data_IF_430758120825
#
_entry.id   IF_430758120825
#
_cell.length_a   1.000
_cell.length_b   1.000
_cell.length_c   1.000
_cell.angle_alpha   90.00
_cell.angle_beta   90.00
_cell.angle_gamma   90.00
#
_symmetry.space_group_name_H-M   'P 1'
#
loop_
_entity.id
_entity.type
_entity.pdbx_description
1 polymer ?
#
# COMPACT_ATOMS: atom_id res chain seq x y z
N UNK A 1 7.84 -25.78 -91.72
CA UNK A 1 7.74 -26.46 -93.18
C UNK A 1 6.50 -25.36 -93.67
N UNK A 2 7.35 -24.56 -94.83
CA UNK A 2 7.07 -24.09 -96.07
C UNK A 2 5.79 -22.93 -95.70
N UNK A 3 6.70 -21.77 -95.77
CA UNK A 3 6.57 -20.94 -96.70
C UNK A 3 5.88 -20.45 -97.79
N UNK A 4 5.40 -19.12 -98.29
CA UNK A 4 6.75 -18.24 -98.35
C UNK A 4 5.71 -16.51 -98.76
N UNK A 5 6.56 -15.48 -98.60
CA UNK A 5 6.04 -14.44 -99.37
C UNK A 5 4.70 -14.09 -100.39
N UNK A 6 4.65 -12.22 -100.22
CA UNK A 6 5.27 -11.25 -100.57
C UNK A 6 4.75 -10.05 -100.40
N UNK A 7 5.06 -9.08 -99.35
CA UNK A 7 5.32 -7.81 -99.37
C UNK A 7 3.85 -6.53 -100.67
N UNK A 8 3.09 -5.86 -99.81
CA UNK A 8 2.79 -4.62 -100.45
C UNK A 8 2.02 -3.16 -99.34
N UNK A 9 2.69 -2.47 -99.20
CA UNK A 9 2.65 -1.21 -98.11
C UNK A 9 1.80 -0.21 -98.95
N UNK A 10 1.22 0.93 -98.64
CA UNK A 10 -0.27 1.31 -98.34
C UNK A 10 -1.01 2.46 -98.86
N UNK A 11 -2.13 2.54 -98.86
CA UNK A 11 -3.14 3.13 -99.71
C UNK A 11 -3.36 4.02 -98.19
N UNK A 12 -4.10 5.46 -98.21
CA UNK A 12 -4.87 5.85 -97.21
C UNK A 12 -6.32 6.12 -98.01
N UNK A 13 -7.32 5.71 -96.86
CA UNK A 13 -8.65 5.81 -97.08
C UNK A 13 -9.25 7.31 -96.70
N UNK A 14 -9.99 8.21 -97.25
CA UNK A 14 -10.32 9.45 -97.00
C UNK A 14 -12.18 8.79 -96.78
N UNK A 15 -12.56 10.18 -95.87
CA UNK A 15 -13.57 9.52 -95.31
C UNK A 15 -15.06 9.86 -96.60
N UNK A 16 -16.04 9.37 -96.15
CA UNK A 16 -17.25 9.35 -96.84
C UNK A 16 -18.48 10.76 -96.89
N UNK A 17 -18.50 11.27 -97.66
CA UNK A 17 -19.59 12.55 -97.65
C UNK A 17 -20.88 11.97 -98.81
N UNK A 18 -22.21 11.80 -98.34
CA UNK A 18 -22.89 11.42 -99.23
C UNK A 18 -23.59 12.68 -99.22
N UNK A 19 -24.26 13.05 -100.41
CA UNK A 19 -25.12 12.97 -101.68
C UNK A 19 -26.36 12.70 -101.15
N UNK A 20 -27.28 14.20 -101.59
CA UNK A 20 -28.89 14.50 -101.79
C UNK A 20 -28.64 15.53 -102.61
N UNK A 21 -29.01 16.00 -103.77
CA UNK A 21 -29.83 15.29 -104.80
C UNK A 21 -29.74 16.22 -105.48
N UNK A 22 -30.13 16.02 -107.04
CA UNK A 22 -30.28 16.73 -108.28
C UNK A 22 -31.41 17.23 -108.52
N UNK A 23 -31.22 18.45 -109.42
CA UNK A 23 -32.37 19.19 -110.59
C UNK A 23 -31.73 19.71 -111.43
N UNK A 24 -32.09 19.43 -112.40
CA UNK A 24 -31.55 20.20 -113.99
C UNK A 24 -32.70 21.54 -114.15
N UNK A 25 -32.67 22.24 -115.15
CA UNK A 25 -31.99 22.74 -116.31
C UNK A 25 -32.12 24.24 -116.50
N UNK A 26 -30.75 24.96 -117.62
CA UNK A 26 -31.12 26.26 -118.19
C UNK A 26 -31.50 27.30 -118.16
N UNK A 27 -31.52 28.15 -119.28
CA UNK A 27 -30.06 29.07 -118.61
C UNK A 27 -30.45 30.68 -118.95
N UNK A 28 -28.76 31.47 -118.77
CA UNK A 28 -28.93 32.63 -119.10
C UNK A 28 -28.90 33.78 -118.00
N UNK A 29 -27.49 34.69 -117.50
CA UNK A 29 -27.52 35.79 -117.29
C UNK A 29 -28.69 37.05 -117.62
N UNK A 30 -28.91 38.11 -116.40
CA UNK A 30 -27.79 38.41 -115.75
C UNK A 30 -28.08 38.85 -114.48
N UNK A 31 -27.14 39.28 -113.76
CA UNK A 31 -27.09 40.25 -112.22
C UNK A 31 -27.96 41.41 -111.86
N UNK A 32 -28.06 41.71 -110.63
CA UNK A 32 -27.85 42.99 -109.50
C UNK A 32 -27.86 42.82 -107.96
N UNK A 33 -26.79 42.87 -107.63
CA UNK A 33 -27.15 44.02 -106.50
C UNK A 33 -27.41 43.78 -105.06
N UNK A 34 -26.56 43.86 -104.11
CA UNK A 34 -26.51 43.17 -102.71
C UNK A 34 -27.37 44.20 -102.00
N UNK A 35 -28.14 44.28 -100.80
CA UNK A 35 -28.50 45.18 -99.54
C UNK A 35 -27.69 44.51 -97.86
N UNK A 36 -27.90 45.43 -97.41
CA UNK A 36 -27.17 45.56 -95.86
C UNK A 36 -27.89 45.20 -94.45
N UNK A 37 -26.89 44.56 -93.52
CA UNK A 37 -27.34 44.05 -92.09
C UNK A 37 -28.10 44.96 -91.32
N UNK A 38 -28.52 44.20 -90.56
CA UNK A 38 -29.08 44.86 -89.06
C UNK A 38 -28.40 44.16 -87.71
N UNK A 39 -28.61 44.83 -86.45
CA UNK A 39 -27.55 44.01 -85.39
C UNK A 39 -28.75 44.03 -84.45
N UNK A 40 -28.50 43.12 -83.50
CA UNK A 40 -29.33 42.87 -81.94
C UNK A 40 -28.13 43.52 -80.66
N UNK A 41 -29.11 43.19 -79.90
CA UNK A 41 -28.00 44.17 -78.49
C UNK A 41 -28.05 42.91 -77.28
N UNK A 42 -26.74 42.75 -77.25
CA UNK A 42 -26.53 41.75 -75.93
C UNK A 42 -26.35 41.39 -74.45
N UNK A 43 -27.24 42.71 -74.08
CA UNK A 43 -26.85 42.75 -72.70
C UNK A 43 -27.50 42.10 -71.74
N UNK A 44 -28.85 41.27 -71.74
CA UNK A 44 -29.50 40.14 -71.01
C UNK A 44 -28.58 38.85 -70.62
N UNK A 45 -28.01 37.93 -71.96
CA UNK A 45 -27.16 37.09 -71.93
C UNK A 45 -26.13 37.28 -70.70
N UNK A 46 -25.22 38.49 -71.17
CA UNK A 46 -24.07 39.20 -70.06
C UNK A 46 -24.52 38.67 -68.93
N UNK A 47 -25.58 39.48 -68.02
CA UNK A 47 -26.15 39.53 -66.61
C UNK A 47 -26.56 38.15 -65.99
N UNK A 48 -26.89 37.54 -67.23
CA UNK A 48 -26.90 35.97 -66.61
C UNK A 48 -25.74 35.42 -66.87
N UNK A 49 -24.76 35.05 -66.94
CA UNK A 49 -23.79 34.64 -67.18
C UNK A 49 -22.73 34.81 -65.83
N UNK A 50 -22.44 36.18 -65.96
CA UNK A 50 -22.12 37.00 -64.51
C UNK A 50 -22.46 36.29 -63.35
N UNK A 51 -23.84 36.41 -63.01
CA UNK A 51 -24.65 35.96 -62.10
C UNK A 51 -24.51 34.30 -61.81
N UNK A 52 -24.24 33.92 -62.78
CA UNK A 52 -23.95 32.09 -63.26
C UNK A 52 -22.02 31.86 -62.19
N UNK A 53 -21.54 32.95 -62.80
CA UNK A 53 -20.10 32.83 -62.14
C UNK A 53 -19.84 33.04 -61.03
N UNK A 54 -20.41 34.10 -60.45
CA UNK A 54 -20.67 34.71 -59.00
C UNK A 54 -21.22 33.11 -58.17
N UNK A 55 -22.15 33.08 -58.29
CA UNK A 55 -22.73 31.65 -57.57
C UNK A 55 -21.64 29.95 -57.89
N UNK A 56 -21.30 30.37 -58.99
CA UNK A 56 -20.56 29.22 -59.14
C UNK A 56 -19.03 29.14 -58.31
N UNK A 57 -17.97 29.91 -58.33
CA UNK A 57 -17.10 30.80 -57.71
C UNK A 57 -17.38 31.08 -55.71
N UNK A 58 -18.63 31.65 -55.89
CA UNK A 58 -19.04 31.80 -54.46
C UNK A 58 -19.30 30.58 -53.60
N UNK A 59 -20.03 29.46 -54.66
CA UNK A 59 -20.81 28.47 -53.95
C UNK A 59 -19.93 27.55 -54.00
N UNK A 60 -18.65 27.45 -54.68
CA UNK A 60 -17.36 26.60 -54.62
C UNK A 60 -16.83 26.65 -53.31
N UNK A 61 -16.56 28.32 -53.48
CA UNK A 61 -15.32 28.90 -52.90
C UNK A 61 -16.09 28.51 -51.54
N UNK A 62 -17.87 29.04 -50.75
CA UNK A 62 -17.70 28.58 -49.78
C UNK A 62 -17.90 26.95 -49.44
N UNK A 63 -18.00 25.94 -50.56
CA UNK A 63 -17.94 24.62 -49.84
C UNK A 63 -16.26 23.83 -49.69
N UNK A 64 -15.62 24.85 -50.47
CA UNK A 64 -14.16 24.51 -50.07
C UNK A 64 -13.53 24.49 -48.94
N UNK A 65 -14.04 25.72 -48.37
CA UNK A 65 -13.67 26.19 -47.09
C UNK A 65 -14.57 25.36 -46.31
N UNK A 66 -15.87 25.31 -46.10
CA UNK A 66 -16.87 24.75 -45.06
C UNK A 66 -16.95 23.39 -44.99
N UNK A 67 -16.29 22.45 -46.35
CA UNK A 67 -16.63 20.77 -46.61
C UNK A 67 -15.22 20.15 -45.53
N UNK A 68 -15.38 19.48 -44.93
CA UNK A 68 -14.46 18.78 -44.00
C UNK A 68 -14.61 17.49 -44.23
N UNK A 69 -12.62 17.39 -45.08
CA UNK A 69 -12.68 15.76 -45.16
C UNK A 69 -11.65 15.25 -44.14
N UNK A 70 -11.87 14.02 -43.91
CA UNK A 70 -11.54 13.34 -43.32
C UNK A 70 -10.35 12.67 -43.69
N UNK A 71 -9.15 12.88 -43.19
CA UNK A 71 -8.24 12.09 -43.80
C UNK A 71 -7.84 11.16 -42.49
N UNK A 72 -6.73 10.33 -42.92
CA UNK A 72 -6.68 8.88 -42.51
C UNK A 72 -5.05 8.63 -42.93
N UNK A 73 -4.32 8.05 -42.19
CA UNK A 73 -2.71 7.85 -41.95
C UNK A 73 -2.99 6.35 -41.91
N UNK A 74 -2.20 5.59 -43.20
CA UNK A 74 -2.69 4.19 -43.25
C UNK A 74 -1.17 3.70 -42.92
N UNK A 75 -1.21 2.96 -41.70
CA UNK A 75 -0.32 2.14 -41.32
C UNK A 75 -0.48 0.22 -41.48
N UNK A 76 0.85 -0.10 -41.94
CA UNK A 76 0.85 -1.64 -41.37
C UNK A 76 1.24 -1.71 -40.12
N UNK A 77 0.73 -2.65 -39.94
CA UNK A 77 1.03 -3.39 -38.11
C UNK A 77 0.80 -5.17 -37.97
N UNK A 78 1.08 -5.49 -37.06
CA UNK A 78 0.91 -6.80 -36.71
C UNK A 78 0.10 -7.21 -35.45
N UNK A 79 -0.30 -8.07 -35.06
CA UNK A 79 -0.21 -8.56 -33.14
C UNK A 79 0.54 -8.81 -32.46
N UNK A 80 0.74 -8.08 -31.77
CA UNK A 80 1.81 -8.67 -30.47
C UNK A 80 1.34 -8.80 -29.54
N UNK A 81 1.43 -10.25 -28.77
CA UNK A 81 1.57 -10.02 -27.33
C UNK A 81 2.02 -9.51 -26.49
N UNK A 82 2.14 -8.57 -25.64
CA UNK A 82 2.99 -7.59 -24.48
C UNK A 82 3.57 -9.30 -23.85
N UNK A 83 4.71 -9.05 -24.37
CA UNK A 83 5.99 -10.03 -23.61
C UNK A 83 7.04 -9.81 -22.62
N UNK A 84 6.54 -9.09 -21.38
CA UNK A 84 6.81 -8.49 -20.25
C UNK A 84 7.13 -10.26 -19.55
N UNK A 85 8.07 -10.92 -19.62
CA UNK A 85 7.69 -11.79 -18.50
C UNK A 85 8.35 -11.19 -16.85
N UNK A 86 7.23 -11.55 -16.23
CA UNK A 86 7.97 -11.47 -14.94
C UNK A 86 9.00 -12.09 -14.24
N UNK A 87 9.97 -11.82 -13.95
CA UNK A 87 11.05 -11.96 -13.08
C UNK A 87 10.61 -12.37 -11.50
N UNK A 88 10.71 -13.45 -11.01
CA UNK A 88 10.17 -13.68 -9.47
C UNK A 88 11.69 -14.18 -8.88
N UNK A 89 11.71 -13.51 -7.93
CA UNK A 89 13.16 -13.70 -6.91
C UNK A 89 12.95 -13.10 -5.55
N UNK A 90 13.91 -13.61 -4.41
CA UNK A 90 13.66 -13.71 -3.14
C UNK A 90 14.62 -12.71 -2.87
N UNK A 91 14.34 -11.07 -1.96
CA UNK A 91 15.08 -10.20 -1.40
C UNK A 91 16.56 -11.20 -0.53
N UNK A 92 16.39 -12.41 0.41
CA UNK A 92 17.64 -12.90 1.14
C UNK A 92 18.27 -13.94 0.31
N UNK A 93 17.67 -14.43 -0.68
CA UNK A 93 17.86 -15.65 -1.38
C UNK A 93 17.78 -16.69 0.07
N UNK A 94 18.38 -18.36 0.10
CA UNK A 94 18.21 -19.29 0.95
C UNK A 94 18.61 -20.97 0.35
N UNK A 95 18.73 -21.59 1.30
CA UNK A 95 18.94 -23.10 0.75
C UNK A 95 17.53 -23.48 0.33
N UNK A 96 17.04 -24.03 -1.13
CA UNK A 96 15.99 -24.56 -1.43
C UNK A 96 15.47 -26.04 -1.01
N UNK A 97 14.22 -26.33 -0.09
CA UNK A 97 13.82 -27.15 0.16
C UNK A 97 12.86 -28.37 -0.69
N UNK A 98 12.31 -27.43 -1.13
CA UNK A 98 11.34 -27.91 -2.33
C UNK A 98 11.08 -27.23 -3.65
N UNK A 99 11.07 -28.13 -4.94
CA UNK A 99 10.62 -26.70 -5.86
C UNK A 99 9.35 -27.83 -6.57
N UNK A 100 8.21 -27.89 -6.18
CA UNK A 100 7.33 -28.33 -6.66
C UNK A 100 6.46 -28.13 -7.98
N UNK A 101 7.26 -27.42 -8.73
CA UNK A 101 7.02 -26.65 -10.18
C UNK A 101 8.30 -27.42 -11.26
N UNK A 102 7.56 -27.26 -12.58
CA UNK A 102 8.48 -27.23 -14.01
C UNK A 102 8.76 -26.34 -14.51
N UNK A 103 9.92 -26.47 -15.16
CA UNK A 103 9.92 -25.86 -16.55
C UNK A 103 8.70 -25.80 -17.18
N UNK A 104 8.07 -24.62 -17.92
CA UNK A 104 6.73 -24.71 -18.74
C UNK A 104 5.70 -25.28 -18.21
N UNK A 105 5.54 -25.58 -16.72
CA UNK A 105 4.08 -25.51 -16.33
C UNK A 105 3.33 -24.40 -16.15
N UNK A 106 2.20 -24.97 -16.36
CA UNK A 106 1.13 -23.73 -16.36
C UNK A 106 0.67 -23.73 -14.76
N UNK A 107 0.72 -22.15 -13.96
CA UNK A 107 0.78 -22.17 -12.95
C UNK A 107 -0.76 -20.91 -12.50
N UNK A 108 -1.11 -21.18 -11.55
CA UNK A 108 -2.40 -20.42 -10.83
C UNK A 108 -1.47 -19.11 -10.39
N UNK A 109 -2.23 -18.08 -9.46
CA UNK A 109 -2.08 -16.89 -9.28
C UNK A 109 -1.90 -17.92 -7.45
N UNK A 110 -0.82 -16.72 -6.54
CA UNK A 110 -0.65 -17.60 -5.16
C UNK A 110 -0.34 -19.32 -5.31
N UNK A 111 -0.02 -20.23 -6.10
CA UNK A 111 0.69 -21.50 -6.22
C UNK A 111 2.19 -21.43 -5.83
N UNK A 112 2.28 -21.69 -4.93
CA UNK A 112 4.25 -22.29 -4.38
C UNK A 112 4.96 -22.63 -5.25
N UNK A 113 5.70 -21.73 -5.73
CA UNK A 113 6.50 -22.13 -6.72
C UNK A 113 7.64 -22.51 -6.19
N UNK A 114 8.30 -22.09 -5.15
CA UNK A 114 9.93 -22.71 -4.19
C UNK A 114 9.47 -22.73 -3.23
N UNK A 115 10.04 -23.33 -1.91
CA UNK A 115 10.01 -23.65 -0.83
C UNK A 115 11.31 -23.49 -0.53
N UNK A 116 12.42 -22.42 0.44
CA UNK A 116 13.37 -22.02 1.27
C UNK A 116 13.36 -23.20 2.39
N UNK A 117 14.64 -23.61 2.77
CA UNK A 117 14.84 -23.97 3.88
C UNK A 117 14.57 -23.04 5.16
N UNK A 118 13.66 -23.41 6.26
CA UNK A 118 13.16 -21.99 7.20
C UNK A 118 14.04 -22.88 8.74
N UNK A 119 14.44 -24.02 8.70
CA UNK A 119 15.20 -24.76 9.82
C UNK A 119 15.38 -23.70 11.15
N UNK A 120 16.28 -22.94 10.60
CA UNK A 120 17.27 -21.79 10.98
C UNK A 120 16.18 -20.81 12.15
N UNK A 121 15.27 -20.19 10.95
CA UNK A 121 14.69 -18.96 10.95
C UNK A 121 13.45 -19.64 11.77
N UNK A 122 12.69 -20.94 12.02
CA UNK A 122 11.76 -21.24 13.32
C UNK A 122 12.34 -21.49 14.18
N UNK A 123 13.53 -21.85 13.94
CA UNK A 123 13.85 -22.41 15.55
C UNK A 123 14.75 -21.14 16.42
N UNK A 124 15.09 -20.03 15.79
CA UNK A 124 14.91 -18.47 16.18
C UNK A 124 13.25 -18.32 17.16
N UNK A 125 12.84 -18.09 16.09
CA UNK A 125 11.46 -17.73 16.08
C UNK A 125 10.74 -17.95 17.71
N UNK A 126 11.15 -19.89 17.89
CA UNK A 126 10.75 -20.57 19.01
C UNK A 126 11.47 -20.04 20.16
N UNK A 127 12.76 -19.82 19.71
CA UNK A 127 13.74 -18.81 21.51
C UNK A 127 13.23 -17.76 21.76
N UNK A 128 12.75 -16.68 20.60
CA UNK A 128 12.29 -15.54 20.83
C UNK A 128 10.93 -15.71 21.44
N UNK A 129 9.95 -16.39 21.10
CA UNK A 129 8.91 -16.78 21.46
C UNK A 129 8.14 -17.19 23.28
N UNK A 130 9.29 -17.68 22.99
CA UNK A 130 10.03 -18.71 24.46
C UNK A 130 9.83 -17.48 25.77
N UNK A 131 11.04 -16.38 24.89
CA UNK A 131 11.64 -15.65 26.27
C UNK A 131 10.37 -14.61 25.93
N UNK A 132 9.62 -14.71 24.84
CA UNK A 132 8.51 -13.11 24.85
C UNK A 132 7.45 -13.83 26.24
N UNK A 133 7.09 -15.33 25.89
CA UNK A 133 6.11 -15.54 26.50
C UNK A 133 6.50 -15.31 28.55
N UNK A 134 7.65 -15.67 28.67
CA UNK A 134 8.01 -15.81 29.74
C UNK A 134 8.59 -14.14 30.28
N UNK A 135 8.71 -13.39 29.47
CA UNK A 135 7.52 -11.92 29.94
C UNK A 135 6.52 -11.26 30.00
N UNK A 136 6.32 -12.12 29.51
CA UNK A 136 4.41 -11.82 29.60
C UNK A 136 3.81 -12.40 30.70
N UNK A 137 4.20 -13.46 31.22
CA UNK A 137 4.30 -14.19 32.45
C UNK A 137 4.38 -13.27 33.35
N UNK A 138 6.37 -12.83 33.90
CA UNK A 138 6.69 -12.16 34.57
C UNK A 138 6.00 -10.91 34.77
N UNK A 139 5.48 -10.13 33.73
CA UNK A 139 4.36 -9.05 33.60
C UNK A 139 3.19 -9.29 34.87
N UNK A 140 2.68 -10.20 34.42
CA UNK A 140 1.53 -10.71 34.75
C UNK A 140 1.48 -10.51 36.34
N UNK A 141 2.48 -11.53 37.04
CA UNK A 141 3.33 -11.31 38.26
C UNK A 141 2.64 -9.68 38.89
N UNK A 142 4.37 -9.27 38.33
CA UNK A 142 4.43 -7.78 38.68
C UNK A 142 3.40 -6.63 38.72
N UNK A 143 2.81 -7.32 37.33
CA UNK A 143 1.32 -6.67 37.36
C UNK A 143 0.23 -6.39 39.39
N UNK A 144 0.41 -7.35 39.41
CA UNK A 144 -0.73 -8.03 40.40
C UNK A 144 -0.11 -7.44 41.66
N UNK A 145 1.43 -7.83 41.99
CA UNK A 145 2.16 -7.13 42.93
C UNK A 145 2.26 -5.58 42.83
N UNK A 146 2.51 -4.76 42.03
CA UNK A 146 2.25 -3.37 41.87
C UNK A 146 0.75 -3.04 42.66
N UNK A 147 -0.19 -4.04 41.93
CA UNK A 147 -1.83 -2.92 42.29
C UNK A 147 -2.26 -4.00 43.55
N UNK A 148 -1.35 -4.55 44.57
CA UNK A 148 -1.93 -5.48 45.71
C UNK A 148 -2.95 -6.51 45.38
N UNK A 149 -2.65 -7.08 43.99
CA UNK A 149 -4.06 -8.22 43.58
C UNK A 149 -4.14 -9.08 44.58
N UNK A 150 -4.81 -9.70 45.13
CA UNK A 150 -5.17 -11.64 45.48
C UNK A 150 -4.62 -12.67 44.68
N UNK A 151 -4.52 -12.21 43.16
CA UNK A 151 -4.00 -13.22 42.25
C UNK A 151 -3.16 -12.62 41.02
N UNK A 152 -2.53 -13.00 39.93
CA UNK A 152 -1.78 -12.79 39.16
C UNK A 152 -2.94 -12.75 37.62
N UNK A 153 -3.29 -11.90 37.06
CA UNK A 153 -4.11 -11.87 36.25
C UNK A 153 -2.90 -11.84 34.60
N UNK A 154 -3.38 -12.58 33.68
CA UNK A 154 -1.87 -12.73 32.62
C UNK A 154 -2.89 -12.55 31.37
N UNK A 155 -2.12 -12.30 30.44
CA UNK A 155 -2.23 -11.45 28.88
C UNK A 155 -2.96 -11.95 28.42
N UNK A 156 -4.18 -12.44 28.00
CA UNK A 156 -4.97 -13.01 27.17
C UNK A 156 -4.42 -13.60 25.98
N UNK A 157 -2.71 -13.37 25.10
CA UNK A 157 -2.43 -14.13 24.06
C UNK A 157 -1.70 -15.49 25.29
N UNK A 158 -0.90 -14.97 25.99
CA UNK A 158 -0.49 -16.07 26.91
C UNK A 158 -1.31 -17.26 27.61
N UNK A 159 -2.21 -16.88 27.72
CA UNK A 159 -3.21 -17.70 28.26
C UNK A 159 -3.90 -18.83 27.08
N UNK A 160 -3.86 -18.09 26.00
CA UNK A 160 -4.71 -19.34 24.60
C UNK A 160 -3.20 -19.90 24.11
N UNK A 161 -1.83 -18.93 24.46
CA UNK A 161 -0.87 -20.23 23.96
C UNK A 161 -0.62 -21.28 25.07
N UNK A 162 -0.99 -20.61 26.20
CA UNK A 162 -0.77 -22.21 27.18
C UNK A 162 -1.59 -23.46 27.26
N UNK A 163 -2.99 -22.99 26.58
CA UNK A 163 -3.74 -23.94 26.45
C UNK A 163 -3.32 -25.23 25.50
N UNK A 164 -2.06 -24.34 24.19
CA UNK A 164 -1.76 -25.07 23.37
C UNK A 164 -0.55 -26.08 23.63
N UNK A 165 0.42 -25.16 24.52
CA UNK A 165 1.46 -25.66 24.63
C UNK A 165 2.19 -25.46 26.17
N UNK A 166 2.10 -27.37 26.87
CA UNK A 166 2.39 -27.10 28.55
C UNK A 166 3.47 -26.57 28.87
N UNK A 167 4.47 -26.35 28.23
CA UNK A 167 5.44 -25.55 28.43
C UNK A 167 5.20 -24.24 29.06
N UNK A 168 4.31 -23.63 28.29
CA UNK A 168 3.85 -22.48 28.18
C UNK A 168 3.00 -22.04 29.21
N UNK A 169 1.92 -23.36 30.16
CA UNK A 169 1.28 -23.48 31.13
C UNK A 169 2.42 -23.60 32.61
N UNK A 170 3.28 -23.94 32.89
CA UNK A 170 4.53 -24.24 33.41
C UNK A 170 5.05 -23.03 33.74
N UNK A 171 5.48 -22.28 32.94
CA UNK A 171 5.68 -20.91 32.99
C UNK A 171 4.67 -20.37 33.68
N UNK A 172 3.62 -20.29 33.48
CA UNK A 172 2.31 -19.12 34.23
C UNK A 172 2.08 -19.65 36.17
N UNK A 173 2.20 -21.44 36.14
CA UNK A 173 1.82 -22.05 37.28
C UNK A 173 3.48 -21.44 38.20
N UNK A 174 4.55 -21.33 37.41
CA UNK A 174 5.58 -20.86 38.29
C UNK A 174 5.46 -19.49 38.81
N UNK A 175 4.99 -18.78 38.02
CA UNK A 175 4.56 -16.85 38.11
C UNK A 175 3.44 -17.01 39.29
N UNK A 176 2.78 -17.88 39.08
CA UNK A 176 1.54 -18.07 40.40
C UNK A 176 2.21 -18.58 41.57
N UNK A 177 3.04 -19.73 41.43
CA UNK A 177 4.08 -19.75 42.75
C UNK A 177 4.67 -19.24 43.32
N UNK A 178 5.06 -18.25 42.66
CA UNK A 178 6.14 -17.40 43.39
C UNK A 178 5.58 -16.30 43.51
N UNK A 179 4.52 -16.09 43.43
CA UNK A 179 3.55 -14.71 43.53
C UNK A 179 2.68 -15.56 44.86
N UNK A 180 2.35 -16.89 45.15
CA UNK A 180 1.56 -16.78 46.36
C UNK A 180 2.71 -17.25 47.71
N UNK A 181 3.91 -17.67 47.10
CA UNK A 181 5.18 -17.64 48.31
C UNK A 181 5.56 -16.09 48.49
N UNK A 182 5.42 -15.37 47.83
CA UNK A 182 6.48 -13.71 47.98
C UNK A 182 4.71 -13.40 49.19
N UNK A 183 3.39 -13.74 48.54
CA UNK A 183 2.27 -12.90 49.58
C UNK A 183 1.99 -13.70 50.31
N UNK A 184 2.22 -14.94 50.93
CA UNK A 184 2.26 -15.28 52.06
C UNK A 184 3.75 -14.52 52.92
N UNK A 185 4.89 -14.63 52.71
CA UNK A 185 5.60 -13.97 53.32
C UNK A 185 5.43 -12.71 53.83
N UNK A 186 4.68 -11.94 52.95
CA UNK A 186 4.06 -10.62 53.14
C UNK A 186 3.18 -10.87 54.41
N UNK A 187 2.36 -11.70 54.43
CA UNK A 187 1.74 -11.35 55.49
C UNK A 187 1.50 -12.39 56.73
N UNK A 188 2.67 -13.13 56.62
CA UNK A 188 3.55 -13.32 57.82
C UNK A 188 4.59 -12.20 58.77
N UNK A 189 4.87 -11.35 57.74
CA UNK A 189 5.53 -10.69 58.45
C UNK A 189 4.25 -9.50 59.45
N UNK A 190 2.90 -8.92 58.13
CA UNK A 190 2.37 -8.52 58.47
C UNK A 190 1.81 -9.16 60.27
N UNK A 191 1.51 -10.21 60.29
CA UNK A 191 1.32 -10.94 61.47
C UNK A 191 2.23 -10.38 62.55
N UNK A 192 3.22 -10.76 61.75
CA UNK A 192 4.53 -10.40 63.57
C UNK A 192 4.62 -9.50 63.79
N UNK A 193 4.27 -8.14 62.84
CA UNK A 193 4.15 -6.85 63.04
C UNK A 193 2.56 -6.43 64.07
N UNK A 194 1.69 -7.20 63.72
CA UNK A 194 0.55 -7.45 64.71
C UNK A 194 0.44 -7.41 66.03
N UNK A 195 1.14 -8.64 66.06
CA UNK A 195 1.62 -9.46 67.31
C UNK A 195 2.74 -8.56 68.25
N UNK A 196 3.61 -8.08 67.66
CA UNK A 196 4.74 -6.81 68.25
C UNK A 196 3.68 -5.51 68.83
N UNK A 197 3.00 -5.00 67.62
CA UNK A 197 1.77 -3.94 68.27
C UNK A 197 0.91 -4.36 69.43
N UNK A 198 -0.14 -5.48 69.48
CA UNK A 198 -0.05 -5.84 70.45
C UNK A 198 0.25 -6.17 72.06
N UNK A 199 1.79 -6.46 72.12
CA UNK A 199 2.61 -6.90 73.45
C UNK A 199 2.98 -5.20 73.68
N UNK A 200 3.09 -4.46 73.00
CA UNK A 200 3.81 -2.93 73.46
C UNK A 200 1.82 -2.08 73.54
N UNK A 201 1.17 -2.22 73.46
CA UNK A 201 -0.12 -2.17 73.72
C UNK A 201 -0.58 -2.71 75.07
N UNK A 202 -0.28 -4.15 75.62
CA UNK A 202 -0.59 -4.24 76.95
C UNK A 202 0.21 -3.62 77.56
N UNK A 203 1.87 -3.11 77.29
CA UNK A 203 2.34 -2.59 78.13
C UNK A 203 2.37 -1.24 78.82
N UNK A 204 1.37 -0.54 77.31
CA UNK A 204 1.18 0.40 77.71
C UNK A 204 -0.16 0.58 78.63
N UNK A 205 -1.31 -0.29 78.54
CA UNK A 205 -2.45 -0.55 79.66
C UNK A 205 -1.61 -0.88 80.68
N UNK A 206 -0.58 -1.81 81.12
CA UNK A 206 0.13 -2.07 82.46
C UNK A 206 0.43 -0.73 83.02
N UNK A 207 1.22 -0.04 82.16
CA UNK A 207 2.04 1.38 82.88
C UNK A 207 0.49 1.90 83.16
N UNK A 208 -0.43 2.26 82.26
CA UNK A 208 -1.26 3.12 82.53
C UNK A 208 -2.48 3.18 84.13
N UNK A 209 -1.99 1.27 84.23
CA UNK A 209 -2.90 0.97 85.64
C UNK A 209 -1.73 1.46 86.68
N UNK A 210 -0.70 1.03 86.55
CA UNK A 210 0.54 1.66 87.49
C UNK A 210 0.53 3.44 87.82
N UNK A 211 0.32 4.02 87.11
CA UNK A 211 0.38 5.58 86.90
C UNK A 211 -1.13 5.80 87.17
N UNK A 212 -2.33 5.29 87.19
CA UNK A 212 -3.57 5.75 87.68
C UNK A 212 -3.46 4.97 89.19
N UNK A 213 -2.77 4.10 89.72
CA UNK A 213 -2.15 3.58 91.32
C UNK A 213 -1.51 4.62 91.78
N UNK A 214 -0.74 5.41 91.40
CA UNK A 214 0.46 6.48 91.72
C UNK A 214 0.16 7.60 92.06
N UNK A 215 -1.24 7.78 90.91
CA UNK A 215 -2.52 9.15 91.26
C UNK A 215 -3.05 9.04 92.29
N UNK A 216 -3.60 7.88 92.32
CA UNK A 216 -4.88 7.55 93.65
C UNK A 216 -4.20 7.56 94.55
N UNK A 217 -2.54 7.41 95.09
CA UNK A 217 -1.92 7.27 96.28
C UNK A 217 -1.32 8.74 96.77
N UNK A 218 -1.20 9.28 95.69
CA UNK A 218 -0.64 10.96 95.70
C UNK A 218 -1.81 11.38 95.96
N UNK A 219 -2.83 11.27 95.56
CA UNK A 219 -4.38 12.06 96.24
C UNK A 219 -4.88 11.80 97.35
N UNK A 220 -4.29 10.79 98.37
CA UNK A 220 -4.71 10.00 99.34
C UNK A 220 -3.41 10.95 100.35
N UNK A 221 -1.92 11.58 100.35
CA UNK A 221 -0.94 11.85 100.86
C UNK A 221 -1.44 13.11 100.42
N UNK A 222 -1.87 13.96 99.57
CA UNK A 222 -2.63 15.33 99.26
C UNK A 222 -3.37 15.94 100.41
N UNK A 223 -4.32 14.67 100.62
CA UNK A 223 -5.25 14.83 101.98
C UNK A 223 -4.64 15.07 102.91
N UNK A 224 -3.65 13.91 103.30
CA UNK A 224 -3.00 13.95 104.98
C UNK A 224 -2.22 15.28 105.01
N UNK A 225 -1.57 15.38 104.03
CA UNK A 225 -0.61 16.49 104.10
C UNK A 225 -1.75 17.82 104.18
N UNK A 226 -2.43 17.85 103.38
CA UNK A 226 -3.55 19.33 103.82
C UNK A 226 -4.23 19.27 105.50
N UNK A 227 -4.48 18.29 105.92
CA UNK A 227 -4.97 18.32 107.47
C UNK A 227 -3.50 18.52 108.15
N UNK A 228 -2.42 17.79 107.74
CA UNK A 228 -1.15 17.93 109.04
C UNK A 228 -0.86 19.25 108.50
N UNK A 229 -0.63 20.27 107.50
CA UNK A 229 -0.63 21.42 107.50
C UNK A 229 -1.43 23.12 108.25
N UNK A 230 -2.31 22.23 108.41
CA UNK A 230 -3.69 23.10 109.46
C UNK A 230 -3.56 22.67 110.52
N UNK A 231 -3.19 21.68 110.77
CA UNK A 231 -2.75 21.41 112.24
C UNK A 231 -1.38 22.33 112.78
N UNK A 232 -0.21 22.30 111.87
CA UNK A 232 0.89 22.88 111.98
C UNK A 232 0.41 24.34 112.51
N UNK A 233 -0.10 24.89 111.08
CA UNK A 233 -0.57 26.55 111.71
C UNK A 233 -1.50 26.76 112.85
N UNK A 234 -1.84 25.55 113.64
CA UNK A 234 -2.60 25.57 115.38
C UNK A 234 -1.39 25.32 116.47
N UNK A 235 -0.25 24.62 115.73
CA UNK A 235 0.38 24.19 116.54
C UNK A 235 0.08 22.78 117.21
N UNK A 236 -0.39 22.05 116.74
CA UNK A 236 -0.79 20.78 117.27
C UNK A 236 0.06 19.56 116.39
N UNK A 237 1.01 20.24 115.84
CA UNK A 237 2.12 18.77 115.31
C UNK A 237 3.35 19.47 114.77
N UNK A 238 3.88 18.56 114.54
CA UNK A 238 6.00 18.85 114.30
C UNK A 238 5.31 18.86 112.88
N UNK A 239 6.80 20.04 112.30
CA UNK A 239 7.04 20.33 110.91
C UNK A 239 7.87 19.29 110.16
N UNK A 240 8.95 18.34 111.21
CA UNK A 240 9.55 17.50 110.23
C UNK A 240 7.80 16.41 109.76
N UNK A 241 6.67 16.19 110.35
CA UNK A 241 5.84 15.30 109.59
C UNK A 241 4.89 15.96 108.38
N UNK A 242 4.92 17.67 108.24
CA UNK A 242 4.84 17.91 107.12
C UNK A 242 5.68 17.90 106.52
N UNK A 243 7.23 17.87 106.19
CA UNK A 243 8.24 18.27 105.32
C UNK A 243 8.52 16.38 105.19
N UNK A 244 7.94 15.52 105.95
CA UNK A 244 8.17 14.27 105.21
C UNK A 244 7.02 13.58 104.38
N UNK A 245 5.41 14.28 104.67
CA UNK A 245 4.74 13.97 103.57
C UNK A 245 4.91 14.92 102.25
N UNK A 246 5.39 15.93 102.27
CA UNK A 246 5.89 16.90 101.01
C UNK A 246 7.15 16.09 100.33
N UNK A 247 7.99 15.39 101.10
CA UNK A 247 9.02 14.61 99.65
C UNK A 247 8.52 13.36 99.53
N UNK A 248 7.51 12.73 100.26
CA UNK A 248 6.62 11.93 99.26
C UNK A 248 6.03 11.96 98.31
N UNK A 249 4.76 13.36 98.66
CA UNK A 249 4.33 13.75 97.45
C UNK A 249 5.18 13.79 96.51
N UNK A 250 6.53 15.05 96.41
CA UNK A 250 6.99 15.11 95.19
C UNK A 250 8.02 14.04 94.60
N UNK A 251 8.02 12.77 95.60
CA UNK A 251 8.66 11.34 94.88
C UNK A 251 7.59 10.63 94.67
N UNK A 252 6.12 10.75 95.11
CA UNK A 252 5.02 10.30 94.09
C UNK A 252 4.82 11.25 92.67
N UNK A 253 5.46 11.88 92.44
CA UNK A 253 4.96 13.25 91.27
C UNK A 253 6.19 12.55 90.48
N UNK A 254 6.83 12.42 90.85
CA UNK A 254 8.93 11.95 90.27
C UNK A 254 8.00 10.56 89.28
N UNK A 255 7.42 9.78 90.20
CA UNK A 255 6.96 8.36 90.07
C UNK A 255 6.29 8.67 88.45
N UNK A 256 5.05 9.73 88.75
CA UNK A 256 3.97 9.20 87.60
C UNK A 256 5.05 10.36 86.61
N UNK A 257 5.49 11.10 86.91
CA UNK A 257 6.48 11.67 85.60
C UNK A 257 7.11 10.90 84.28
N UNK A 258 7.70 9.71 85.50
CA UNK A 258 8.12 8.37 84.89
C UNK A 258 8.05 7.36 84.26
N UNK A 259 6.45 7.33 84.93
CA UNK A 259 5.24 6.49 83.81
C UNK A 259 4.85 7.07 82.81
N UNK A 260 4.52 8.26 82.85
CA UNK A 260 3.75 9.25 81.51
C UNK A 260 5.34 9.05 80.61
N UNK A 261 6.47 9.13 80.94
CA UNK A 261 7.88 8.72 79.80
C UNK A 261 7.74 7.79 79.08
N UNK A 262 7.56 6.21 79.99
CA UNK A 262 7.49 4.71 79.68
C UNK A 262 6.46 5.19 78.69
N UNK A 263 5.65 5.43 79.19
CA UNK A 263 3.75 5.74 78.26
C UNK A 263 4.31 6.07 76.85
N UNK A 264 4.98 7.24 76.74
CA UNK A 264 5.05 8.39 75.52
C UNK A 264 6.01 6.92 74.88
N UNK A 265 7.47 6.62 75.68
CA UNK A 265 8.25 5.29 73.91
C UNK A 265 7.48 4.49 73.93
N UNK A 266 6.09 3.61 74.47
CA UNK A 266 5.19 3.07 74.19
C UNK A 266 4.84 3.39 72.75
N UNK A 267 4.24 4.54 72.94
CA UNK A 267 3.47 5.12 72.01
C UNK A 267 4.47 5.22 70.65
N UNK A 268 5.22 5.80 70.80
CA UNK A 268 6.55 5.50 69.57
C UNK A 268 6.89 4.51 69.21
N UNK A 269 6.65 3.92 69.65
CA UNK A 269 7.33 2.34 69.15
C UNK A 269 6.30 1.83 68.56
N UNK A 270 4.69 1.95 68.84
CA UNK A 270 3.82 1.56 68.21
C UNK A 270 3.70 2.28 67.17
N UNK A 271 4.58 3.59 66.83
CA UNK A 271 4.25 4.61 65.57
C UNK A 271 5.69 4.05 64.73
N UNK A 272 6.46 3.74 65.64
CA UNK A 272 7.58 3.05 64.58
C UNK A 272 7.16 1.90 64.18
N UNK A 273 6.73 0.69 64.25
CA UNK A 273 5.80 -0.91 64.16
C UNK A 273 5.22 -0.57 62.98
N UNK A 274 4.12 0.57 62.59
CA UNK A 274 3.64 1.21 61.89
C UNK A 274 3.82 1.85 60.77
N UNK A 275 5.10 2.67 60.57
CA UNK A 275 6.25 2.48 59.62
C UNK A 275 6.98 1.37 58.81
N UNK A 276 7.06 1.00 59.44
CA UNK A 276 7.89 -0.45 59.40
C UNK A 276 7.19 -1.37 58.31
N UNK A 277 5.68 -1.60 58.77
CA UNK A 277 4.79 -2.13 58.28
C UNK A 277 4.50 -1.39 56.75
N UNK A 278 4.30 0.03 56.93
CA UNK A 278 3.87 0.58 55.27
C UNK A 278 5.09 0.66 54.38
N UNK A 279 6.49 0.80 55.21
CA UNK A 279 7.70 0.87 54.50
C UNK A 279 8.13 -0.75 53.78
N UNK A 280 7.31 -1.66 54.24
CA UNK A 280 7.60 -3.11 53.40
C UNK A 280 6.48 -3.24 52.65
N UNK A 281 5.18 -2.67 52.70
CA UNK A 281 4.22 -2.73 51.67
C UNK A 281 4.91 -1.85 50.17
N UNK A 282 5.14 -0.80 50.91
CA UNK A 282 5.83 0.24 49.57
C UNK A 282 7.11 -0.39 49.17
N UNK A 283 8.34 -0.80 49.44
CA UNK A 283 9.40 -1.61 48.74
C UNK A 283 8.57 -2.79 48.08
N UNK A 284 7.87 -3.64 48.35
CA UNK A 284 7.41 -4.65 47.26
C UNK A 284 6.71 -3.85 46.32
N UNK A 285 6.11 -3.00 46.28
CA UNK A 285 5.48 -2.24 45.38
C UNK A 285 6.55 -1.42 44.57
N UNK A 286 7.09 -0.64 44.86
CA UNK A 286 8.65 -0.01 44.34
C UNK A 286 9.27 -0.99 43.16
N UNK A 287 9.66 -2.13 44.11
CA UNK A 287 10.41 -3.06 43.61
C UNK A 287 10.03 -3.39 42.27
N UNK A 288 8.64 -4.04 42.39
CA UNK A 288 7.63 -4.77 41.27
C UNK A 288 7.68 -3.64 39.80
N UNK A 289 6.85 -2.31 40.55
CA UNK A 289 7.10 -1.20 39.09
C UNK A 289 8.60 -1.18 38.68
N UNK A 290 9.78 -1.12 39.00
CA UNK A 290 11.38 -0.81 38.78
C UNK A 290 11.32 -2.33 37.65
N UNK A 291 10.80 -3.67 37.91
CA UNK A 291 11.03 -4.48 37.23
C UNK A 291 10.09 -4.42 36.09
N UNK A 292 9.03 -4.05 36.27
CA UNK A 292 8.17 -3.76 35.12
C UNK A 292 8.59 -2.82 33.91
N UNK A 293 8.98 -1.39 34.60
CA UNK A 293 9.88 -0.87 33.67
C UNK A 293 10.85 -0.88 32.98
N UNK A 294 11.93 -2.27 33.73
CA UNK A 294 12.58 -2.64 33.14
C UNK A 294 12.61 -4.19 32.36
N UNK A 295 11.48 -4.58 32.16
CA UNK A 295 11.09 -6.03 31.49
C UNK A 295 10.09 -5.17 29.81
N UNK A 296 9.29 -3.68 30.46
CA UNK A 296 8.87 -2.97 28.84
C UNK A 296 9.51 -2.71 27.73
N UNK A 297 10.63 -2.51 27.53
CA UNK A 297 11.34 -2.32 26.68
C UNK A 297 11.71 -3.74 26.06
N UNK A 298 12.37 -4.92 26.75
CA UNK A 298 12.02 -6.45 26.08
C UNK A 298 11.33 -6.77 25.83
N UNK A 299 9.80 -6.52 26.43
CA UNK A 299 8.41 -7.37 25.79
C UNK A 299 8.27 -6.79 24.23
N UNK A 300 8.81 -5.22 24.55
CA UNK A 300 8.23 -4.45 23.00
C UNK A 300 9.31 -5.24 21.97
N UNK A 301 10.66 -5.05 22.00
CA UNK A 301 11.82 -5.91 21.65
C UNK A 301 11.30 -7.57 20.98
N UNK A 302 10.87 -8.16 21.88
CA UNK A 302 11.01 -9.29 21.38
C UNK A 302 9.26 -9.50 20.49
N UNK A 303 8.39 -9.01 20.67
CA UNK A 303 7.41 -8.89 19.94
C UNK A 303 7.58 -8.28 18.62
N UNK A 304 8.56 -7.18 18.34
CA UNK A 304 8.67 -6.92 17.13
C UNK A 304 9.35 -7.76 16.73
N UNK A 305 10.83 -8.28 17.20
CA UNK A 305 11.27 -9.44 16.65
C UNK A 305 10.55 -10.56 15.99
N UNK A 306 9.80 -10.98 17.07
CA UNK A 306 8.99 -12.48 16.98
C UNK A 306 8.23 -12.09 15.23
N UNK A 307 7.23 -10.75 14.99
CA UNK A 307 7.14 -10.26 14.17
C UNK A 307 7.45 -10.39 12.81
N UNK A 308 8.85 -9.74 12.85
CA UNK A 308 9.69 -9.90 11.64
C UNK A 308 10.40 -11.34 11.13
N UNK A 309 10.54 -11.96 12.26
CA UNK A 309 10.88 -13.34 12.20
C UNK A 309 9.66 -14.79 11.67
N UNK A 310 8.40 -13.78 12.19
CA UNK A 310 6.95 -14.95 11.33
C UNK A 310 6.67 -14.24 10.03
N UNK A 311 6.86 -13.05 9.80
CA UNK A 311 7.04 -12.68 8.13
C UNK A 311 8.41 -12.87 7.21
N UNK A 312 9.30 -13.18 8.05
CA UNK A 312 10.27 -13.84 6.91
C UNK A 312 10.17 -15.44 6.72
N UNK A 313 9.51 -16.06 7.71
CA UNK A 313 9.46 -16.86 7.51
C UNK A 313 8.18 -17.82 6.79
N UNK A 314 7.07 -16.59 6.62
CA UNK A 314 6.48 -16.86 5.37
C UNK A 314 6.86 -16.58 4.25
N UNK A 315 7.81 -15.61 4.25
CA UNK A 315 8.37 -15.15 2.24
C UNK A 315 9.08 -16.00 2.21
N UNK A 316 9.40 -17.12 3.33
CA UNK A 316 10.33 -18.32 2.26
C UNK A 316 9.40 -19.54 1.50
N UNK A 317 8.21 -19.32 1.46
CA UNK A 317 7.29 -19.88 0.38
C UNK A 317 7.17 -18.62 -0.90
N UNK A 318 8.06 -19.03 -2.01
CA UNK A 318 8.08 -18.13 -2.91
C UNK A 318 6.84 -18.78 -3.83
N UNK A 319 5.64 -17.86 -4.22
CA UNK A 319 4.06 -17.94 -4.85
C UNK A 319 4.51 -17.04 -6.27
N UNK A 320 3.31 -17.68 -6.80
CA UNK A 320 3.17 -16.89 -8.03
C UNK A 320 2.42 -15.55 -7.90
N UNK A 321 2.79 -14.24 -8.54
CA UNK A 321 1.76 -13.05 -8.40
C UNK A 321 0.70 -13.14 -9.37
N UNK A 322 1.10 -13.68 -10.12
CA UNK A 322 -0.07 -13.97 -11.07
C UNK A 322 -0.07 -15.74 -12.35
N UNK A 323 -0.97 -15.82 -12.46
CA UNK A 323 -1.14 -17.17 -13.21
C UNK A 323 -0.82 -16.77 -14.36
N UNK A 324 0.24 -17.87 -14.77
CA UNK A 324 0.93 -17.91 -15.92
C UNK A 324 1.49 -19.37 -16.51
N UNK A 325 2.74 -19.12 -17.43
CA UNK A 325 3.91 -20.31 -17.50
C UNK A 325 5.14 -20.10 -17.00
N UNK A 326 5.34 -21.30 -16.39
CA UNK A 326 6.84 -20.91 -15.90
C UNK A 326 7.86 -21.43 -17.00
N UNK A 327 8.75 -20.13 -16.54
CA UNK A 327 10.06 -20.32 -17.78
C UNK A 327 11.45 -19.82 -17.50
N UNK A 328 12.43 -20.10 -17.45
CA UNK A 328 14.31 -19.84 -17.26
C UNK A 328 13.95 -20.85 -15.52
N UNK A 329 13.22 -21.43 -15.42
CA UNK A 329 13.71 -22.01 -14.08
C UNK A 329 15.25 -21.94 -14.10
N UNK A 330 15.73 -21.33 -12.55
CA UNK A 330 17.57 -21.39 -12.40
C UNK A 330 17.16 -22.55 -11.46
N UNK A 331 16.69 -23.04 -10.66
CA UNK A 331 16.94 -24.17 -9.57
C UNK A 331 15.98 -25.01 -9.62
N UNK A 332 16.58 -26.25 -10.07
CA UNK A 332 15.41 -27.48 -10.26
C UNK A 332 15.67 -29.04 -9.58
N UNK A 333 16.62 -28.70 -8.21
CA UNK A 333 17.10 -29.60 -7.57
C UNK A 333 16.71 -28.72 -5.84
N UNK A 334 16.34 -29.87 -5.04
CA UNK A 334 16.16 -29.87 -3.56
C UNK A 334 18.13 -29.69 -3.14
N UNK A 335 18.08 -28.25 -2.32
CA UNK A 335 19.11 -28.19 -1.58
C UNK A 335 20.52 -27.43 -2.65
N UNK A 336 19.41 -27.21 -3.26
CA UNK A 336 20.78 -25.77 -4.19
C UNK A 336 19.94 -24.10 -3.64
N UNK A 337 21.32 -23.44 -4.10
CA UNK A 337 21.62 -22.31 -3.05
C UNK A 337 21.08 -21.31 -4.10
N UNK A 338 19.72 -20.54 -3.42
CA UNK A 338 19.71 -19.39 -4.09
C UNK A 338 20.33 -18.07 -3.82
N UNK A 339 20.85 -17.48 -4.77
CA UNK A 339 21.24 -15.79 -3.57
C UNK A 339 20.35 -14.97 -3.25
N UNK A 340 20.99 -13.98 -3.02
CA UNK A 340 19.63 -12.39 -2.75
C UNK A 340 19.45 -12.30 -3.94
N UNK A 341 18.63 -11.30 -4.13
CA UNK A 341 17.97 -10.78 -5.36
C UNK A 341 18.55 -11.47 -6.40
N UNK A 342 18.79 -12.79 -6.78
CA UNK A 342 18.97 -13.92 -8.07
C UNK A 342 17.87 -13.85 -8.60
N UNK A 343 17.34 -13.70 -9.49
CA UNK A 343 16.26 -14.03 -10.40
C UNK A 343 16.25 -15.88 -10.27
N UNK A 344 14.41 -16.18 -9.88
CA UNK A 344 14.65 -17.95 -9.39
C UNK A 344 14.03 -18.20 -10.35
N UNK A 345 13.02 -17.54 -11.26
CA UNK A 345 12.25 -18.08 -12.36
C UNK A 345 11.43 -16.77 -13.03
N UNK A 346 11.10 -16.91 -14.59
CA UNK A 346 10.39 -16.00 -15.19
C UNK A 346 8.87 -16.78 -15.37
N UNK A 347 7.61 -16.11 -14.68
CA UNK A 347 6.07 -16.31 -15.27
C UNK A 347 6.06 -15.69 -16.73
N UNK A 348 5.03 -16.18 -17.55
CA UNK A 348 4.59 -15.08 -18.96
C UNK A 348 3.03 -15.61 -18.46
N UNK A 349 2.22 -14.34 -17.95
CA UNK A 349 1.26 -14.32 -17.90
C UNK A 349 0.02 -14.74 -18.91
N UNK A 350 -0.75 -15.19 -18.77
CA UNK A 350 -1.58 -15.99 -20.02
C UNK A 350 -2.72 -15.16 -20.36
N UNK A 351 -2.70 -14.22 -19.57
CA UNK A 351 -4.45 -12.73 -19.44
C UNK A 351 -3.71 -11.57 -19.98
N UNK A 352 -3.45 -11.64 -21.20
CA UNK A 352 -2.52 -10.86 -21.43
C UNK A 352 -3.59 -9.99 -22.88
N UNK A 353 -3.87 -8.72 -22.65
CA UNK A 353 -4.25 -7.91 -23.76
C UNK A 353 -3.09 -8.05 -25.06
N UNK A 354 -4.01 -8.15 -25.62
CA UNK A 354 -3.45 -8.42 -27.13
C UNK A 354 -3.03 -6.77 -27.84
N UNK A 355 -2.03 -6.26 -28.04
CA UNK A 355 -1.59 -4.86 -29.09
C UNK A 355 -1.23 -4.72 -29.53
N UNK A 356 -1.52 -4.51 -30.49
CA UNK A 356 -1.25 -4.15 -32.01
C UNK A 356 -0.41 -2.71 -32.39
N UNK A 357 0.79 -3.32 -32.99
CA UNK A 357 1.92 -2.51 -33.38
C UNK A 357 1.92 -2.24 -34.69
N UNK A 358 2.17 -0.89 -34.78
CA UNK A 358 1.97 -0.43 -36.48
C UNK A 358 3.24 -0.03 -36.56
N UNK A 359 3.85 0.15 -37.80
CA UNK A 359 4.92 0.90 -38.27
C UNK A 359 4.95 2.22 -39.18
N UNK A 360 4.86 3.11 -38.46
CA UNK A 360 4.39 4.52 -39.09
C UNK A 360 5.73 4.71 -39.70
N UNK A 361 5.69 5.56 -41.08
CA UNK A 361 6.51 6.33 -41.91
C UNK A 361 7.09 7.75 -41.16
N UNK A 362 7.93 8.19 -40.87
CA UNK A 362 8.58 9.22 -40.36
C UNK A 362 8.11 10.55 -41.13
N UNK A 363 7.29 10.53 -42.57
CA UNK A 363 6.70 11.66 -42.60
C UNK A 363 5.54 11.97 -42.17
N UNK A 364 4.82 10.72 -41.52
CA UNK A 364 3.50 10.82 -41.34
C UNK A 364 3.47 11.27 -39.80
N UNK A 365 4.56 11.28 -39.11
CA UNK A 365 4.48 11.21 -37.79
C UNK A 365 3.67 12.24 -37.04
N UNK A 366 3.57 13.70 -37.58
CA UNK A 366 3.23 15.12 -37.29
C UNK A 366 2.27 14.98 -37.33
N UNK A 367 1.17 13.66 -37.84
CA UNK A 367 -0.39 13.66 -38.20
C UNK A 367 -0.98 12.92 -37.21
N UNK A 368 -0.03 12.10 -36.27
CA UNK A 368 -0.37 11.43 -35.23
C UNK A 368 0.03 11.47 -33.64
N UNK A 369 -1.08 11.41 -32.72
CA UNK A 369 -0.76 11.87 -31.13
C UNK A 369 -1.47 10.85 -30.54
N UNK A 370 -0.92 10.89 -28.99
CA UNK A 370 -1.50 9.57 -28.23
C UNK A 370 -3.19 10.28 -27.46
N UNK A 371 -3.89 8.94 -27.67
CA UNK A 371 -5.29 9.07 -27.75
C UNK A 371 -6.34 9.05 -28.83
N UNK A 372 -5.58 9.39 -30.09
CA UNK A 372 -6.37 9.16 -31.12
C UNK A 372 -7.24 7.97 -31.43
N UNK A 373 -8.33 8.04 -32.23
CA UNK A 373 -8.99 7.06 -32.27
C UNK A 373 -8.32 5.79 -33.32
N UNK A 374 -8.22 4.96 -33.80
CA UNK A 374 -7.83 4.16 -35.06
C UNK A 374 -8.89 3.04 -35.25
N UNK A 375 -8.86 3.16 -36.70
CA UNK A 375 -9.61 2.04 -37.10
C UNK A 375 -8.77 0.66 -37.21
N UNK A 376 -8.79 -0.31 -36.95
CA UNK A 376 -8.13 -1.52 -37.34
C UNK A 376 -8.68 -2.47 -38.36
N UNK A 377 -8.16 -3.00 -39.43
CA UNK A 377 -8.63 -4.05 -40.73
C UNK A 377 -8.09 -4.85 -40.43
N UNK A 378 -8.30 -6.24 -40.28
CA UNK A 378 -7.74 -7.22 -39.82
C UNK A 378 -7.81 -7.84 -41.53
N UNK A 379 -6.70 -8.31 -41.91
CA UNK A 379 -6.34 -8.54 -43.55
C UNK A 379 -6.63 -9.87 -43.28
N UNK A 380 -6.89 -10.66 -42.48
CA UNK A 380 -6.75 -12.32 -42.70
C UNK A 380 -8.19 -12.83 -42.57
N UNK A 381 -9.25 -12.44 -42.64
CA UNK A 381 -10.64 -12.31 -42.43
C UNK A 381 -11.16 -12.08 -44.24
N UNK A 382 -11.15 -13.07 -45.06
CA UNK A 382 -11.66 -13.23 -46.45
C UNK A 382 -12.86 -12.98 -46.77
N UNK A 383 -13.95 -12.18 -46.81
CA UNK A 383 -15.28 -11.56 -46.71
C UNK A 383 -15.36 -10.22 -46.98
N UNK A 384 -16.81 -10.15 -47.71
CA UNK A 384 -16.96 -8.51 -47.78
C UNK A 384 -17.60 -7.36 -47.02
N UNK A 385 -17.39 -8.41 -45.62
CA UNK A 385 -17.39 -7.56 -44.53
C UNK A 385 -16.04 -7.98 -43.30
N UNK A 386 -15.00 -7.67 -43.87
CA UNK A 386 -14.03 -7.18 -42.65
C UNK A 386 -14.36 -6.09 -41.59
N UNK A 387 -13.98 -7.09 -40.57
CA UNK A 387 -14.52 -6.49 -39.52
C UNK A 387 -13.50 -5.44 -39.08
N UNK A 388 -14.57 -4.23 -38.93
CA UNK A 388 -13.58 -2.84 -38.05
C UNK A 388 -13.17 -3.18 -36.98
N UNK A 389 -12.29 -2.99 -35.98
CA UNK A 389 -12.28 -3.14 -34.66
C UNK A 389 -11.95 -1.42 -34.31
N UNK A 390 -12.43 -1.35 -33.36
CA UNK A 390 -11.99 0.08 -32.69
C UNK A 390 -10.49 0.42 -31.74
N UNK A 391 -9.98 0.90 -31.77
CA UNK A 391 -8.70 0.70 -31.51
C UNK A 391 -8.60 2.56 -30.87
N UNK A 392 -7.08 2.35 -29.87
CA UNK A 392 -7.19 3.92 -29.82
C UNK A 392 -5.75 3.64 -29.43
N UNK A 393 -5.10 4.31 -29.72
CA UNK A 393 -3.67 4.96 -29.99
C UNK A 393 -2.98 5.14 -28.38
N UNK A 394 -2.56 4.44 -27.63
CA UNK A 394 -1.54 4.08 -26.19
C UNK A 394 -0.31 4.47 -26.21
N UNK A 395 0.51 4.51 -27.22
CA UNK A 395 2.25 5.29 -27.21
C UNK A 395 2.82 5.31 -28.69
N UNK A 396 2.96 5.88 -28.98
CA UNK A 396 4.15 5.89 -30.10
C UNK A 396 5.57 6.85 -29.56
N UNK A 397 6.92 5.33 -30.43
CA UNK A 397 8.19 5.60 -29.89
C UNK A 397 8.40 7.26 -29.69
N UNK A 398 9.67 7.53 -29.09
CA UNK A 398 10.23 8.65 -29.03
C UNK A 398 10.80 9.11 -30.03
N UNK A 399 11.65 7.92 -30.75
CA UNK A 399 12.37 7.85 -31.56
C UNK A 399 12.58 7.15 -32.95
N UNK A 400 12.82 7.07 -34.05
CA UNK A 400 12.60 6.35 -35.08
C UNK A 400 13.54 4.77 -34.88
N UNK A 401 13.14 3.74 -35.05
CA UNK A 401 13.25 2.50 -35.19
C UNK A 401 14.14 2.08 -36.51
N UNK A 402 14.71 1.28 -36.66
CA UNK A 402 15.32 1.11 -37.90
C UNK A 402 15.12 -0.28 -38.41
N UNK A 403 14.12 -0.76 -39.33
CA UNK A 403 13.81 -2.30 -39.62
C UNK A 403 15.50 -2.86 -39.95
N UNK A 404 16.17 -3.26 -39.36
CA UNK A 404 17.42 -4.95 -39.54
C UNK A 404 16.79 -5.67 -40.78
N UNK A 405 16.18 -5.51 -41.05
CA UNK A 405 15.84 -6.58 -42.62
C UNK A 405 15.82 -5.39 -43.48
N UNK A 406 15.09 -4.66 -43.57
CA UNK A 406 14.59 -3.19 -44.87
C UNK A 406 15.70 -2.15 -44.82
N UNK A 407 16.21 -1.63 -43.38
CA UNK A 407 17.23 -1.03 -43.62
C UNK A 407 16.10 0.82 -43.53
N UNK A 408 14.85 0.02 -43.83
CA UNK A 408 13.92 1.55 -43.30
C UNK A 408 13.81 1.99 -41.89
N UNK A 409 13.76 3.57 -41.61
CA UNK A 409 13.13 3.75 -40.38
C UNK A 409 11.56 4.25 -39.95
N UNK A 410 11.62 3.58 -38.81
CA UNK A 410 9.68 4.18 -38.64
C UNK A 410 9.52 4.47 -36.97
N UNK A 411 8.87 4.90 -36.79
CA UNK A 411 8.03 4.70 -35.60
C UNK A 411 7.53 3.76 -35.32
N UNK A 412 7.15 3.21 -33.88
CA UNK A 412 6.32 2.13 -33.71
C UNK A 412 5.56 2.85 -32.57
N UNK A 413 4.10 2.78 -33.05
CA UNK A 413 3.14 2.85 -32.66
C UNK A 413 2.09 1.37 -31.92
N UNK A 414 2.10 1.91 -30.65
CA UNK A 414 1.08 0.56 -29.91
C UNK A 414 -0.53 1.26 -29.95
N UNK A 415 -1.32 0.11 -29.93
CA UNK A 415 -2.17 0.37 -30.36
C UNK A 415 -3.37 -0.93 -29.39
N UNK A 416 -4.14 -0.18 -28.94
CA UNK A 416 -5.07 -0.89 -27.50
C UNK A 416 -6.36 -1.29 -28.25
N UNK A 417 -6.53 -2.22 -28.76
CA UNK A 417 -8.37 -2.81 -29.25
C UNK A 417 -9.16 -2.45 -28.16
N UNK A 418 -9.83 -1.59 -28.48
CA UNK A 418 -11.42 -1.09 -27.89
C UNK A 418 -12.36 -2.40 -28.05
N UNK A 419 -12.39 -3.87 -27.26
CA UNK A 419 -13.43 -4.96 -27.55
C UNK A 419 -14.61 -4.50 -27.41
N UNK A 420 -15.77 -4.96 -28.38
CA UNK A 420 -17.15 -4.20 -28.00
C UNK A 420 -17.92 -5.20 -28.06
N UNK A 421 -18.55 -5.28 -26.84
CA UNK A 421 -19.75 -6.10 -26.06
C UNK A 421 -19.81 -7.39 -25.84
N UNK A 422 -19.72 -8.01 -24.45
CA UNK A 422 -19.74 -9.11 -24.22
C UNK A 422 -21.15 -10.02 -24.40
N UNK A 423 -21.99 -9.62 -24.87
CA UNK A 423 -23.29 -10.31 -25.68
C UNK A 423 -22.66 -11.17 -26.63
N UNK A 424 -21.60 -11.49 -27.34
CA UNK A 424 -21.37 -12.35 -28.88
C UNK A 424 -20.24 -13.00 -28.39
N UNK A 425 -20.17 -13.64 -28.02
CA UNK A 425 -19.02 -15.10 -27.57
C UNK A 425 -18.08 -15.36 -28.73
N UNK A 426 -18.76 -15.11 -30.11
CA UNK A 426 -17.56 -15.57 -31.38
C UNK A 426 -17.03 -14.89 -31.77
N UNK A 427 -16.41 -13.83 -31.41
CA UNK A 427 -15.80 -12.73 -31.99
C UNK A 427 -14.53 -13.24 -32.01
N UNK A 428 -14.06 -13.85 -33.17
CA UNK A 428 -12.55 -13.72 -33.82
C UNK A 428 -11.95 -13.49 -32.97
N UNK A 429 -11.18 -14.54 -32.18
CA UNK A 429 -9.74 -14.61 -31.54
C UNK A 429 -8.45 -14.24 -31.95
N UNK A 430 -8.55 -13.16 -31.77
CA UNK A 430 -7.19 -12.10 -32.68
C UNK A 430 -5.67 -12.45 -32.22
N UNK A 431 -5.48 -13.40 -33.02
CA UNK A 431 -4.02 -14.25 -32.60
C UNK A 431 -2.88 -13.61 -32.88
N UNK A 432 -1.85 -13.58 -32.14
CA UNK A 432 -0.35 -13.06 -32.56
C UNK A 432 0.29 -13.90 -33.52
N UNK A 433 1.22 -12.71 -34.14
CA UNK A 433 1.38 -12.45 -35.61
C UNK A 433 0.57 -12.04 -36.98
N UNK A 434 -0.49 -11.76 -36.48
CA UNK A 434 -1.92 -11.26 -37.40
C UNK A 434 -1.64 -10.09 -38.12
N UNK A 435 -1.47 -10.26 -39.42
CA UNK A 435 -1.11 -8.68 -40.12
C UNK A 435 -2.33 -7.87 -39.85
N UNK A 436 -2.68 -6.47 -39.61
CA UNK A 436 -3.61 -5.42 -39.55
C UNK A 436 -3.22 -4.51 -39.65
N UNK A 437 -3.94 -3.75 -40.86
CA UNK A 437 -3.83 -2.49 -41.49
C UNK A 437 -4.60 -1.22 -40.35
N UNK A 438 -3.66 -0.13 -40.11
CA UNK A 438 -4.35 0.37 -38.94
C UNK A 438 -4.48 1.93 -39.67
N UNK A 439 -6.02 2.88 -39.82
CA UNK A 439 -6.19 3.73 -39.81
C UNK A 439 -6.27 4.75 -38.87
N UNK A 440 -5.35 5.96 -38.77
CA UNK A 440 -5.58 6.72 -37.52
C UNK A 440 -5.90 7.77 -38.15
N UNK A 441 -7.13 8.22 -37.88
CA UNK A 441 -7.83 9.52 -38.37
C UNK A 441 -7.68 10.83 -37.61
N UNK A 442 -6.94 10.95 -38.68
CA UNK A 442 -6.08 12.82 -38.80
C UNK A 442 -6.99 13.36 -38.97
N UNK A 443 -6.81 14.68 -38.35
CA UNK A 443 -7.50 16.03 -38.43
C UNK A 443 -8.57 16.34 -39.68
N UNK A 444 -9.51 16.79 -39.58
CA UNK A 444 -10.60 17.28 -40.08
C UNK A 444 -9.94 18.67 -41.42
N UNK A 445 -9.78 18.06 -42.45
CA UNK A 445 -9.20 19.49 -43.53
C UNK A 445 -10.22 19.83 -44.51
N UNK A 446 -10.07 21.10 -44.83
CA UNK A 446 -10.72 21.13 -45.98
C UNK A 446 -10.37 21.55 -47.24
N UNK A 447 -11.22 21.19 -48.53
CA UNK A 447 -10.52 20.88 -49.82
C UNK A 447 -9.42 22.00 -50.13
N UNK A 448 -9.84 23.24 -50.34
CA UNK A 448 -8.86 24.37 -50.12
C UNK A 448 -7.38 23.98 -49.31
N UNK A 449 -7.79 23.25 -48.12
CA UNK A 449 -6.69 23.11 -47.32
C UNK A 449 -5.29 22.24 -47.93
N UNK A 450 -5.58 20.86 -48.32
CA UNK A 450 -5.13 20.11 -49.36
C UNK A 450 -5.00 20.91 -50.12
N UNK A 451 -5.27 21.63 -51.72
CA UNK A 451 -4.29 22.15 -52.46
C UNK A 451 -3.56 23.39 -51.88
N UNK A 452 -3.63 24.48 -51.07
CA UNK A 452 -2.84 25.28 -50.73
C UNK A 452 -2.04 24.96 -49.60
N UNK A 453 -1.97 23.74 -49.00
CA UNK A 453 -0.61 22.94 -47.96
C UNK A 453 0.13 22.76 -48.30
N UNK A 454 0.63 22.57 -49.54
CA UNK A 454 2.04 22.49 -49.73
C UNK A 454 2.61 23.65 -50.21
N UNK A 455 1.66 25.12 -50.85
CA UNK A 455 2.32 25.84 -51.37
C UNK A 455 2.71 26.75 -49.78
N UNK A 456 1.74 26.79 -48.94
CA UNK A 456 2.00 27.57 -47.61
C UNK A 456 2.92 26.88 -46.99
N UNK A 457 3.40 25.67 -46.99
CA UNK A 457 4.85 24.86 -46.06
C UNK A 457 6.05 25.27 -46.78
N UNK A 458 5.97 25.15 -48.14
CA UNK A 458 6.69 25.82 -49.04
C UNK A 458 7.68 27.27 -48.54
N UNK A 459 6.13 28.09 -48.60
CA UNK A 459 6.18 29.52 -48.16
C UNK A 459 7.16 29.79 -46.55
N UNK A 460 6.31 28.53 -45.96
CA UNK A 460 7.29 28.43 -44.41
C UNK A 460 8.48 28.65 -44.34
N UNK A 461 8.80 27.39 -44.91
CA UNK A 461 10.57 26.66 -44.93
C UNK A 461 11.17 27.82 -45.73
N UNK A 462 10.18 28.91 -46.72
CA UNK A 462 12.05 29.71 -47.82
C UNK A 462 11.88 30.84 -46.54
N UNK A 463 10.68 31.35 -45.75
CA UNK A 463 11.08 31.99 -44.95
C UNK A 463 11.84 32.01 -43.63
N UNK A 464 12.32 30.86 -43.12
CA UNK A 464 12.68 30.40 -42.10
C UNK A 464 14.30 30.22 -41.84
N UNK A 465 14.65 29.89 -43.28
CA UNK A 465 15.94 29.70 -43.51
C UNK A 465 16.85 31.21 -44.36
N UNK A 466 16.44 32.18 -43.67
CA UNK A 466 17.03 33.64 -44.25
C UNK A 466 17.42 34.27 -42.78
#
# INVERSE_FOLDING_TARGET
MIASQRVHSPAPGRAPVAVIGSACADPGLPAPSRPPAKLYSARGAVLLGLLGVVLLVGGFGLWSVAARINGAVIAHGQVEVERHHQIIQHPAGGVVESVPIRDGQQVEAGELLIRLDGTTLRSELAIVESQYFEVLARRGRLEAERADRPFPEFPAELTRMARLHPDIAALMQGQERLFSSRLDTLEQAGHQWDQQALQVRSQIDGIDAQATALHSQRALVGRELADQRSLLDRGLTQAARVMALEREDARLAGLIGEMQSRRAQGETRLAEIGIARLKTAAERREAAEAELRNLAPRELELAERRHALADLIVRLDIRAPVAGIVHQLQVTSPRAVLRAAEPALSLIPRDRPLLVTARIPPRDIDEISVGQPVMLRLAALSGRAAERVQGRLERVSADTLTDPVTGQQFYRAEVTVLSPDPARPDQTALIPGMPVELYFQTGERSPLAYLLGPLSDYFTRAFREG
#
